data_IF_959243360355
#
_entry.id   IF_959243360355
#
_cell.length_a   1.000
_cell.length_b   1.000
_cell.length_c   1.000
_cell.angle_alpha   90.00
_cell.angle_beta   90.00
_cell.angle_gamma   90.00
#
_symmetry.space_group_name_H-M   'P 1'
#
loop_
_entity.id
_entity.type
_entity.pdbx_description
1 polymer ?
#
# COMPACT_ATOMS: atom_id res chain seq x y z
N UNK A 1 -1.66 -14.90 -3.47
CA UNK A 1 -2.32 -13.79 -4.17
C UNK A 1 -0.55 -13.46 -4.52
N UNK A 2 -0.15 -12.39 -5.96
CA UNK A 2 1.07 -12.54 -6.15
C UNK A 2 1.94 -11.87 -4.94
N UNK A 3 1.69 -11.00 -4.12
CA UNK A 3 3.08 -10.76 -2.96
C UNK A 3 3.40 -11.92 -2.56
N UNK A 4 3.28 -13.30 -2.37
CA UNK A 4 3.27 -14.55 -2.19
C UNK A 4 4.27 -15.12 -3.00
N UNK A 5 4.56 -14.76 -4.10
CA UNK A 5 5.49 -14.84 -5.46
C UNK A 5 6.17 -13.98 -5.90
N UNK A 6 5.88 -13.03 -5.48
CA UNK A 6 6.81 -11.28 -5.94
C UNK A 6 8.03 -11.26 -4.38
N UNK A 7 7.68 -11.34 -2.99
CA UNK A 7 8.00 -11.07 -2.49
C UNK A 7 9.95 -12.08 -2.04
N UNK A 8 9.56 -13.25 -2.09
CA UNK A 8 11.05 -14.18 -1.93
C UNK A 8 11.55 -14.06 -2.89
N UNK A 9 11.22 -13.30 -4.23
CA UNK A 9 12.27 -12.56 -5.34
C UNK A 9 13.35 -11.43 -4.94
N UNK A 10 12.20 -10.73 -4.75
CA UNK A 10 12.74 -8.89 -4.35
C UNK A 10 13.88 -9.40 -2.75
N UNK A 11 13.01 -9.80 -1.90
CA UNK A 11 13.52 -9.92 -0.54
C UNK A 11 15.74 -9.65 -0.79
N UNK A 12 16.36 -10.94 -1.10
CA UNK A 12 17.47 -10.76 -1.33
C UNK A 12 18.18 -9.78 -2.21
N UNK A 13 17.61 -8.99 -3.14
CA UNK A 13 17.95 -7.89 -3.60
C UNK A 13 18.04 -6.22 -2.93
N UNK A 14 16.10 -6.28 -2.19
CA UNK A 14 16.40 -5.34 -1.11
C UNK A 14 17.20 -5.49 0.08
N UNK A 15 17.08 -7.16 0.91
CA UNK A 15 18.52 -7.02 1.48
C UNK A 15 19.64 -6.33 1.63
N UNK A 16 20.40 -7.03 0.51
CA UNK A 16 21.74 -6.56 -0.09
C UNK A 16 21.72 -4.78 -0.17
N UNK A 17 20.57 -4.14 -0.57
CA UNK A 17 19.99 -2.85 -0.45
C UNK A 17 20.59 -1.63 0.85
N UNK A 18 19.42 -2.44 1.61
CA UNK A 18 19.47 -2.17 3.53
C UNK A 18 20.64 -2.14 3.58
N UNK A 19 21.27 -3.42 3.46
CA UNK A 19 22.84 -3.29 4.33
C UNK A 19 23.73 -2.49 4.09
N UNK A 20 23.59 -2.03 2.96
CA UNK A 20 24.23 -0.88 2.70
C UNK A 20 24.10 0.35 3.28
N UNK A 21 22.67 1.07 3.22
CA UNK A 21 22.21 1.72 4.00
C UNK A 21 22.09 2.07 5.55
N UNK A 22 21.94 0.11 5.69
CA UNK A 22 22.27 0.15 7.45
C UNK A 22 23.43 1.16 7.78
N UNK A 23 24.24 0.56 7.02
CA UNK A 23 25.98 0.91 7.13
C UNK A 23 26.53 1.86 7.00
N UNK A 24 25.40 2.66 6.60
CA UNK A 24 25.39 4.66 6.46
C UNK A 24 24.59 5.28 7.40
N UNK A 25 24.42 4.55 8.46
CA UNK A 25 23.20 5.25 9.22
C UNK A 25 21.89 5.69 9.11
N UNK A 26 21.85 5.34 7.97
CA UNK A 26 19.89 6.04 7.66
C UNK A 26 19.09 4.87 8.46
N UNK A 27 18.22 5.46 9.26
CA UNK A 27 16.93 4.22 9.51
C UNK A 27 15.80 4.43 8.89
N UNK A 28 15.48 3.28 9.38
CA UNK A 28 13.98 2.54 8.64
C UNK A 28 13.28 3.88 8.16
N UNK A 29 12.44 4.46 9.39
CA UNK A 29 11.77 5.74 9.30
C UNK A 29 12.30 6.93 8.14
N UNK A 30 13.34 6.83 8.23
CA UNK A 30 13.86 8.24 6.69
C UNK A 30 13.48 7.39 5.32
N UNK A 31 13.63 5.95 5.53
CA UNK A 31 13.38 5.33 4.33
C UNK A 31 11.99 5.76 3.88
N UNK A 32 11.15 5.36 4.85
CA UNK A 32 9.79 5.50 4.95
C UNK A 32 9.54 6.85 4.55
N UNK A 33 9.95 7.94 4.56
CA UNK A 33 9.26 9.30 4.71
C UNK A 33 9.90 9.49 3.28
N UNK A 34 10.98 9.25 2.95
CA UNK A 34 11.89 10.26 1.55
C UNK A 34 10.54 8.93 0.56
N UNK A 35 10.21 7.91 0.42
CA UNK A 35 9.50 7.19 -0.18
C UNK A 35 8.25 7.28 -0.62
N UNK A 36 7.81 8.20 0.81
CA UNK A 36 6.20 8.56 0.54
C UNK A 36 6.16 10.08 -0.15
N UNK A 37 7.39 10.88 0.34
CA UNK A 37 7.37 12.34 -0.68
C UNK A 37 7.69 11.82 -2.09
N UNK A 38 8.54 10.68 -2.61
CA UNK A 38 9.29 10.51 -4.24
C UNK A 38 7.55 10.08 -4.47
N UNK A 39 6.90 9.55 -3.52
CA UNK A 39 4.94 8.38 -4.01
C UNK A 39 4.42 10.34 -4.03
N UNK A 40 4.31 10.95 -3.29
CA UNK A 40 3.61 13.00 -4.04
C UNK A 40 4.40 13.61 -4.83
N UNK A 41 5.80 13.39 -5.20
CA UNK A 41 6.01 14.04 -6.47
C UNK A 41 5.94 13.13 -7.79
N UNK A 42 5.34 11.95 -7.65
CA UNK A 42 5.01 10.65 -8.55
C UNK A 42 3.20 11.01 -8.84
N UNK A 43 2.80 11.93 -7.73
CA UNK A 43 1.34 12.08 -7.85
C UNK A 43 1.00 13.36 -8.70
N UNK A 44 1.78 14.17 -8.33
CA UNK A 44 1.78 15.60 -8.84
C UNK A 44 2.57 15.64 -10.42
N UNK A 45 3.58 14.54 -10.78
CA UNK A 45 3.56 14.74 -12.17
C UNK A 45 2.56 13.62 -13.28
N UNK A 46 1.63 12.93 -12.30
CA UNK A 46 0.32 12.20 -12.99
C UNK A 46 -0.45 13.36 -12.96
N UNK A 47 -0.39 14.08 -12.33
CA UNK A 47 -1.76 14.81 -12.64
C UNK A 47 -1.13 16.28 -13.39
N UNK A 48 -0.11 16.29 -13.36
CA UNK A 48 0.32 17.23 -14.71
C UNK A 48 0.75 16.63 -16.20
N UNK A 49 0.06 15.11 -16.16
CA UNK A 49 0.17 14.26 -16.95
C UNK A 49 1.32 13.83 -17.70
N UNK A 50 2.78 13.74 -17.23
CA UNK A 50 3.54 12.78 -17.15
C UNK A 50 3.93 11.80 -16.99
N UNK A 51 2.72 11.14 -17.84
CA UNK A 51 2.67 9.55 -16.79
C UNK A 51 3.79 8.82 -16.87
N UNK A 52 4.77 8.77 -17.35
CA UNK A 52 5.90 8.00 -17.57
C UNK A 52 6.83 8.17 -16.40
N UNK A 53 7.25 9.49 -16.01
CA UNK A 53 7.90 10.11 -15.02
C UNK A 53 7.10 9.54 -13.85
N UNK A 54 5.40 9.95 -13.31
CA UNK A 54 4.89 9.62 -12.93
C UNK A 54 5.14 7.88 -12.46
N UNK A 55 4.89 7.26 -13.29
CA UNK A 55 5.29 5.52 -13.25
C UNK A 55 6.41 5.56 -12.57
N UNK A 56 8.11 6.09 -12.85
CA UNK A 56 9.02 5.86 -12.57
C UNK A 56 9.21 5.81 -11.32
N UNK A 57 8.41 7.36 -10.82
CA UNK A 57 8.75 7.64 -9.29
C UNK A 57 7.84 6.90 -8.30
N UNK A 58 6.82 6.69 -8.88
CA UNK A 58 5.57 5.52 -8.46
C UNK A 58 6.22 4.44 -8.09
N UNK A 59 7.05 3.45 -8.94
CA UNK A 59 7.58 2.26 -8.38
C UNK A 59 9.02 2.28 -7.72
N UNK A 60 9.87 3.70 -7.98
CA UNK A 60 10.50 3.99 -7.25
C UNK A 60 10.37 4.59 -5.56
N UNK A 61 8.94 4.94 -5.27
CA UNK A 61 8.33 4.71 -4.15
C UNK A 61 8.29 3.63 -3.54
N UNK A 62 7.60 3.26 -4.41
CA UNK A 62 7.50 1.16 -3.76
C UNK A 62 8.68 0.42 -3.66
N UNK A 63 10.02 0.33 -3.89
CA UNK A 63 11.05 -0.19 -3.58
C UNK A 63 11.58 0.59 -2.78
N UNK A 64 11.37 1.84 -2.34
CA UNK A 64 11.73 2.58 -0.99
C UNK A 64 11.10 2.06 0.36
N UNK A 65 9.85 1.65 -0.13
CA UNK A 65 8.51 1.02 0.98
C UNK A 65 8.75 -0.59 1.68
N UNK A 66 9.16 -1.12 0.47
CA UNK A 66 10.10 -2.54 0.57
C UNK A 66 11.77 -2.77 1.33
N UNK A 67 12.11 -1.67 1.23
CA UNK A 67 13.23 -1.49 1.75
C UNK A 67 13.19 -1.10 3.22
N UNK A 68 12.02 -0.11 3.12
CA UNK A 68 12.31 0.45 5.10
C UNK A 68 12.46 -0.93 5.69
N UNK A 69 11.08 -1.51 5.73
CA UNK A 69 10.91 -3.33 6.24
C UNK A 69 12.25 -3.85 6.21
N UNK A 70 13.52 -3.83 5.03
CA UNK A 70 14.08 -4.21 5.40
C UNK A 70 15.37 -4.16 6.13
N UNK A 71 15.39 -2.49 5.85
CA UNK A 71 16.08 -1.80 6.86
C UNK A 71 15.80 -1.85 8.63
N UNK A 72 14.40 -1.88 8.32
CA UNK A 72 13.74 -2.06 10.09
C UNK A 72 14.33 -3.89 10.76
N UNK A 73 14.24 -4.37 9.20
CA UNK A 73 14.98 -6.07 10.08
C UNK A 73 16.06 -6.13 10.68
N UNK A 74 16.69 -5.16 10.15
CA UNK A 74 18.31 -5.68 10.21
C UNK A 74 18.74 -4.36 11.78
N UNK A 75 18.02 -3.28 11.53
CA UNK A 75 18.31 -2.10 12.68
C UNK A 75 17.21 -2.46 14.42
N UNK A 76 16.42 -3.19 13.91
CA UNK A 76 15.64 -3.60 15.14
C UNK A 76 14.20 -2.74 14.50
N UNK A 77 12.95 -3.39 14.62
CA UNK A 77 11.46 -2.63 14.31
C UNK A 77 11.00 -1.89 15.83
N UNK A 78 10.43 -1.35 15.55
CA UNK A 78 10.01 0.25 16.51
C UNK A 78 8.72 0.12 16.28
N UNK A 79 7.83 0.53 17.40
CA UNK A 79 6.17 0.35 17.47
C UNK A 79 6.39 1.92 16.51
N UNK A 80 6.83 2.95 16.72
CA UNK A 80 6.95 4.19 15.62
C UNK A 80 6.88 3.79 14.52
N UNK A 81 7.91 3.07 13.95
CA UNK A 81 8.41 2.99 12.86
C UNK A 81 7.20 2.25 11.91
N UNK A 82 6.53 1.04 12.99
CA UNK A 82 5.23 0.49 12.37
C UNK A 82 4.05 1.17 11.92
N UNK A 83 3.81 2.17 13.41
CA UNK A 83 3.01 2.82 12.84
C UNK A 83 3.19 4.07 11.68
N UNK A 84 4.32 4.75 11.63
CA UNK A 84 4.59 5.41 10.18
C UNK A 84 4.54 4.92 8.86
N UNK A 85 5.09 3.71 8.78
CA UNK A 85 4.46 2.79 7.53
C UNK A 85 3.27 2.63 7.43
N UNK A 86 2.30 2.62 8.07
CA UNK A 86 0.88 2.44 7.82
C UNK A 86 0.42 3.85 7.92
N UNK A 87 0.45 4.74 8.12
CA UNK A 87 -0.16 6.16 7.94
C UNK A 87 0.53 6.53 6.40
N UNK A 88 1.74 6.24 6.60
CA UNK A 88 2.11 6.63 4.68
C UNK A 88 2.08 5.97 3.88
N UNK A 89 1.80 4.87 4.03
CA UNK A 89 0.72 3.71 3.02
C UNK A 89 -0.25 4.06 2.48
N UNK A 90 -1.01 4.83 3.65
CA UNK A 90 -2.71 5.62 3.36
C UNK A 90 -2.48 6.61 2.23
N UNK A 91 -1.68 7.70 3.05
CA UNK A 91 -1.27 9.17 1.58
C UNK A 91 -0.64 8.16 0.40
N UNK A 92 0.08 7.15 0.10
CA UNK A 92 0.38 6.90 -1.13
C UNK A 92 -0.92 6.31 -1.28
N UNK A 93 -1.81 5.26 -1.05
CA UNK A 93 -2.69 4.62 -1.96
C UNK A 93 -3.81 5.54 -2.11
N UNK A 94 -4.28 7.19 -1.40
CA UNK A 94 -4.92 7.67 -1.74
C UNK A 94 -4.36 8.80 -2.66
N UNK A 95 -3.32 9.33 -2.30
CA UNK A 95 -2.86 9.93 -3.24
C UNK A 95 -2.53 9.89 -4.68
N UNK A 96 -2.01 8.59 -4.93
CA UNK A 96 -1.81 7.72 -6.56
C UNK A 96 -3.10 7.77 -7.33
N UNK A 97 -4.24 7.52 -7.08
CA UNK A 97 -5.42 8.22 -7.46
C UNK A 97 -5.81 9.30 -7.56
N UNK A 98 -5.88 10.23 -6.42
CA UNK A 98 -6.42 11.75 -6.94
C UNK A 98 -5.26 12.11 -8.03
N UNK A 99 -4.20 12.12 -8.08
CA UNK A 99 -3.59 12.30 -9.20
C UNK A 99 -3.74 12.23 -10.54
N UNK A 100 -4.59 11.08 -10.58
CA UNK A 100 -5.58 10.94 -11.85
C UNK A 100 -7.00 11.37 -12.22
N UNK A 101 -7.46 11.72 -11.17
CA UNK A 101 -8.45 12.36 -11.16
C UNK A 101 -8.21 13.90 -11.00
N UNK A 102 -6.63 14.65 -10.61
CA UNK A 102 -6.49 15.76 -10.81
C UNK A 102 -6.28 15.77 -12.76
N UNK A 103 -5.39 14.80 -13.22
CA UNK A 103 -5.18 14.97 -14.42
C UNK A 103 -6.59 14.96 -15.83
N UNK A 104 -7.65 14.47 -15.05
CA UNK A 104 -9.03 14.75 -16.05
C UNK A 104 -10.08 14.61 -14.85
N UNK A 105 -10.54 15.56 -14.32
CA UNK A 105 -11.44 15.70 -13.24
C UNK A 105 -12.94 15.07 -13.99
N UNK A 106 -13.22 15.44 -14.84
CA UNK A 106 -14.46 15.15 -15.89
C UNK A 106 -14.44 13.75 -16.12
N UNK A 107 -13.50 13.10 -16.40
CA UNK A 107 -13.43 11.57 -16.84
C UNK A 107 -13.40 10.77 -15.49
N UNK A 108 -12.74 11.17 -14.55
CA UNK A 108 -12.22 10.34 -13.57
C UNK A 108 -12.36 10.77 -12.47
N UNK A 109 -13.37 11.75 -12.04
CA UNK A 109 -13.75 12.26 -10.49
C UNK A 109 -14.39 11.40 -9.50
N UNK A 110 -15.31 10.63 -10.03
CA UNK A 110 -16.62 9.84 -9.58
C UNK A 110 -15.92 8.69 -9.91
N UNK A 111 -15.50 8.11 -10.17
CA UNK A 111 -14.83 6.61 -10.08
C UNK A 111 -13.06 6.35 -9.31
N UNK A 112 -12.50 7.84 -9.53
CA UNK A 112 -11.53 8.18 -8.29
C UNK A 112 -11.71 8.17 -7.12
N UNK A 113 -12.92 9.04 -6.65
CA UNK A 113 -13.18 9.18 -5.52
C UNK A 113 -13.99 7.87 -4.50
N UNK A 114 -14.99 6.92 -5.51
CA UNK A 114 -15.15 5.96 -5.61
C UNK A 114 -14.18 4.55 -4.81
N UNK A 115 -13.14 4.42 -5.89
CA UNK A 115 -11.99 3.81 -5.16
C UNK A 115 -11.33 4.35 -3.92
N UNK A 116 -10.95 5.71 -3.68
CA UNK A 116 -10.32 6.45 -2.35
C UNK A 116 -11.11 6.43 -1.33
N UNK A 117 -12.40 6.17 -1.15
CA UNK A 117 -13.90 5.52 -0.54
C UNK A 117 -13.21 4.41 -0.09
N UNK A 118 -13.21 3.45 -0.75
CA UNK A 118 -12.96 2.04 -1.04
C UNK A 118 -11.66 1.87 -0.40
N UNK A 119 -10.72 2.22 -0.12
CA UNK A 119 -9.17 2.12 0.57
C UNK A 119 -9.36 2.23 1.77
N UNK A 120 -9.91 3.77 1.82
CA UNK A 120 -10.34 3.85 3.26
C UNK A 120 -11.30 3.33 4.06
N UNK A 121 -12.41 2.69 3.83
CA UNK A 121 -13.01 1.52 4.43
C UNK A 121 -12.21 0.57 4.39
N UNK A 122 -11.69 0.02 3.75
CA UNK A 122 -11.13 -1.36 3.72
C UNK A 122 -9.75 -1.03 4.92
N UNK A 123 -9.41 -0.21 4.89
CA UNK A 123 -7.94 0.08 6.02
C UNK A 123 -8.61 0.31 7.16
N UNK A 124 -9.38 1.20 7.39
CA UNK A 124 -10.18 1.46 8.80
C UNK A 124 -10.90 -0.01 9.28
N UNK A 125 -11.31 -0.91 8.13
CA UNK A 125 -12.08 -1.98 8.91
C UNK A 125 -10.45 -3.51 9.11
N UNK A 126 -9.69 -2.85 8.54
CA UNK A 126 -8.43 -3.56 8.86
C UNK A 126 -7.55 -3.25 10.30
N UNK A 127 -7.12 -2.00 10.52
CA UNK A 127 -7.16 -1.88 11.49
C UNK A 127 -8.06 -2.00 12.77
N UNK A 128 -9.19 -1.99 12.90
CA UNK A 128 -10.12 -1.91 13.59
C UNK A 128 -9.92 -3.71 14.15
N UNK A 129 -10.13 -4.35 13.45
CA UNK A 129 -10.18 -5.78 12.83
C UNK A 129 -8.68 -6.15 14.18
N UNK A 130 -7.74 -5.73 13.33
CA UNK A 130 -6.13 -5.63 14.02
C UNK A 130 -6.33 -5.55 15.55
N UNK A 131 -6.64 -4.25 15.67
CA UNK A 131 -6.70 -3.63 17.37
C UNK A 131 -8.01 -4.45 18.15
N UNK A 132 -8.83 -4.68 17.97
CA UNK A 132 -9.80 -6.08 18.11
C UNK A 132 -9.19 -7.07 18.37
N UNK A 133 -8.52 -7.65 17.81
CA UNK A 133 -7.97 -9.52 17.62
C UNK A 133 -6.86 -9.46 19.04
N UNK A 134 -6.07 -8.18 19.10
CA UNK A 134 -5.04 -8.07 20.24
C UNK A 134 -5.43 -8.33 21.05
N UNK A 135 -6.27 -6.97 21.42
CA UNK A 135 -7.19 -6.77 22.29
C UNK A 135 -7.55 -8.12 23.18
N UNK A 136 -7.93 -9.12 22.47
CA UNK A 136 -8.44 -10.40 22.54
C UNK A 136 -7.69 -11.17 22.71
N UNK A 137 -6.12 -11.40 22.62
CA UNK A 137 -5.13 -12.68 22.67
C UNK A 137 -5.28 -13.44 21.62
N UNK A 138 -6.30 -12.95 20.97
CA UNK A 138 -5.99 -13.48 19.51
C UNK A 138 -5.00 -13.75 18.71
N UNK A 139 -4.45 -15.21 18.33
CA UNK A 139 -3.15 -15.05 17.89
C UNK A 139 -3.16 -16.18 16.60
N UNK A 140 -2.82 -15.96 15.67
CA UNK A 140 -3.06 -16.50 14.29
C UNK A 140 -1.74 -17.35 14.37
N UNK A 141 -1.84 -18.57 15.14
CA UNK A 141 -0.33 -19.75 14.84
C UNK A 141 -0.31 -20.20 13.42
N UNK A 142 -1.45 -19.79 12.32
CA UNK A 142 -1.55 -20.11 11.11
C UNK A 142 -0.23 -20.05 10.02
N UNK A 143 0.52 -18.85 10.52
CA UNK A 143 1.77 -18.01 9.29
C UNK A 143 2.44 -17.30 10.96
N UNK A 144 3.61 -17.76 11.03
CA UNK A 144 4.09 -17.09 12.59
C UNK A 144 4.68 -15.63 12.43
N UNK A 145 5.31 -15.33 13.91
CA UNK A 145 5.22 -14.09 13.92
C UNK A 145 5.09 -12.52 12.88
N UNK A 146 4.03 -12.32 12.61
CA UNK A 146 3.75 -11.37 12.39
C UNK A 146 1.93 -10.40 12.73
N UNK A 147 2.63 -9.52 13.82
CA UNK A 147 1.50 -8.84 14.97
C UNK A 147 0.82 -8.34 14.02
N UNK A 148 0.01 -9.02 13.35
CA UNK A 148 -1.33 -8.47 12.83
C UNK A 148 -2.58 -9.56 12.32
N UNK A 149 -3.36 -9.68 12.42
CA UNK A 149 -4.26 -10.70 11.69
C UNK A 149 -4.59 -10.35 10.06
N UNK A 150 -3.76 -10.54 9.50
CA UNK A 150 -4.12 -10.49 7.83
C UNK A 150 -4.92 -11.19 7.55
N UNK A 151 -6.38 -10.88 7.48
CA UNK A 151 -7.20 -11.36 6.93
C UNK A 151 -6.77 -11.43 5.24
N UNK A 152 -6.23 -12.29 4.41
CA UNK A 152 -5.73 -12.33 3.31
C UNK A 152 -7.55 -11.09 2.58
N UNK A 153 -6.96 -10.28 1.75
CA UNK A 153 -7.97 -9.65 1.01
C UNK A 153 -7.77 -10.47 -0.74
N UNK A 154 -8.66 -9.57 -1.23
CA UNK A 154 -8.33 -10.11 -3.23
C UNK A 154 -7.84 -9.10 -3.33
N UNK A 155 -7.42 -8.19 -2.73
CA UNK A 155 -6.47 -6.84 -3.29
C UNK A 155 -5.07 -6.53 -2.29
N UNK A 156 -4.06 -7.20 -2.64
CA UNK A 156 -2.69 -6.74 -1.73
C UNK A 156 -1.84 -5.76 -2.04
N UNK A 157 -0.75 -5.58 -1.92
CA UNK A 157 0.11 -4.36 -2.33
C UNK A 157 0.55 -4.42 -3.44
N UNK A 158 0.57 -6.15 -3.76
CA UNK A 158 1.04 -6.07 -5.37
C UNK A 158 -0.13 -5.90 -6.22
N UNK A 159 -1.04 -6.27 -6.01
CA UNK A 159 -2.14 -6.16 -6.66
C UNK A 159 -2.77 -4.46 -7.27
N UNK A 160 -2.48 -3.30 -6.02
CA UNK A 160 -3.07 -2.43 -5.66
C UNK A 160 -1.78 -1.37 -7.07
N UNK A 161 -0.31 -1.68 -6.60
CA UNK A 161 0.61 -1.57 -7.59
C UNK A 161 0.22 -1.58 -8.87
N UNK A 162 -0.14 -3.11 -9.47
CA UNK A 162 -0.02 -3.12 -10.80
C UNK A 162 -1.59 -2.76 -11.14
N UNK A 163 -2.61 -2.44 -10.66
CA UNK A 163 -3.21 -1.34 -11.00
C UNK A 163 -3.33 0.18 -11.01
N UNK A 164 -2.17 0.60 -10.36
CA UNK A 164 -1.50 1.81 -10.54
C UNK A 164 -0.72 1.75 -12.04
N UNK A 165 0.11 1.09 -12.02
CA UNK A 165 1.23 0.44 -13.34
C UNK A 165 0.16 0.80 -13.89
N UNK A 166 -1.28 0.44 -14.35
CA UNK A 166 -2.34 -0.03 -15.33
C UNK A 166 -2.67 1.86 -15.38
N UNK A 167 -3.33 2.68 -14.80
CA UNK A 167 -3.72 3.62 -15.01
C UNK A 167 -2.35 4.58 -15.85
N UNK A 168 -1.02 4.41 -15.44
CA UNK A 168 -0.11 4.81 -16.65
C UNK A 168 -0.18 4.41 -17.68
N UNK A 169 -0.75 3.23 -17.82
CA UNK A 169 -0.32 2.66 -19.04
C UNK A 169 -1.40 2.48 -20.12
N UNK A 170 -2.84 2.48 -19.49
CA UNK A 170 -4.01 3.17 -20.20
C UNK A 170 -4.92 4.01 -19.35
N UNK A 171 -4.40 5.10 -19.31
CA UNK A 171 -5.33 5.96 -18.96
C UNK A 171 -6.50 6.47 -18.82
N UNK A 172 -7.07 6.41 -20.51
CA UNK A 172 -8.64 6.19 -20.75
C UNK A 172 -9.13 4.99 -20.42
N UNK A 173 -8.87 4.23 -19.58
CA UNK A 173 -9.55 2.99 -18.78
C UNK A 173 -9.46 2.83 -17.53
N UNK A 174 -8.88 4.31 -16.70
CA UNK A 174 -9.02 4.61 -15.44
C UNK A 174 -9.94 4.35 -14.60
N UNK A 175 -10.91 4.79 -14.78
CA UNK A 175 -12.61 4.80 -14.79
C UNK A 175 -13.28 3.55 -14.23
N UNK A 176 -12.91 2.42 -15.76
CA UNK A 176 -13.29 1.27 -15.68
C UNK A 176 -12.78 0.43 -14.32
N UNK A 177 -11.03 0.72 -14.50
CA UNK A 177 -10.79 -0.11 -13.84
C UNK A 177 -10.27 0.20 -12.40
N UNK A 178 -10.89 1.31 -12.21
CA UNK A 178 -11.24 2.06 -10.71
C UNK A 178 -12.32 1.62 -10.35
N UNK A 179 -13.62 1.35 -10.88
CA UNK A 179 -14.63 0.71 -10.06
C UNK A 179 -14.34 -0.48 -10.27
N UNK A 180 -14.24 -1.79 -10.94
CA UNK A 180 -13.44 -2.95 -11.13
C UNK A 180 -12.57 -3.19 -9.40
N UNK A 181 -11.84 -2.20 -9.23
CA UNK A 181 -10.53 -2.49 -8.10
C UNK A 181 -11.94 -2.13 -7.12
N UNK A 182 -12.30 -0.86 -7.15
CA UNK A 182 -13.20 -0.46 -5.78
C UNK A 182 -14.72 -1.37 -5.35
N UNK A 183 -15.04 -2.43 -6.17
CA UNK A 183 -15.80 -3.09 -6.09
C UNK A 183 -14.72 -4.85 -5.46
N UNK A 184 -13.65 -4.96 -5.69
CA UNK A 184 -13.06 -5.83 -4.96
C UNK A 184 -12.67 -5.55 -3.52
N UNK A 185 -12.24 -4.24 -3.77
CA UNK A 185 -11.76 -3.80 -2.07
C UNK A 185 -12.94 -3.37 -1.50
N UNK A 186 -14.41 -2.90 -1.83
CA UNK A 186 -15.07 -3.27 -0.62
C UNK A 186 -15.62 -4.87 -0.84
N UNK A 187 -15.77 -5.18 -1.65
CA UNK A 187 -15.91 -7.13 -1.06
C UNK A 187 -15.02 -7.54 0.23
N UNK A 188 -13.54 -7.26 -0.03
CA UNK A 188 -12.55 -7.45 1.34
C UNK A 188 -13.15 -6.76 2.61
N UNK A 189 -13.45 -5.59 2.06
CA UNK A 189 -14.03 -4.77 3.88
C UNK A 189 -15.35 -5.47 4.01
N UNK A 190 -16.54 -5.60 3.38
CA UNK A 190 -17.40 -6.54 3.69
C UNK A 190 -17.27 -7.46 4.47
N UNK A 191 -16.58 -8.49 3.80
CA UNK A 191 -15.66 -10.09 3.70
C UNK A 191 -15.29 -9.94 5.50
N UNK A 192 -14.74 -8.89 5.83
CA UNK A 192 -13.67 -8.72 6.64
C UNK A 192 -14.35 -7.68 7.82
N UNK A 193 -15.79 -7.40 8.07
CA UNK A 193 -16.64 -7.00 9.10
C UNK A 193 -17.59 -8.27 9.19
N UNK A 194 -18.07 -9.03 8.31
CA UNK A 194 -18.76 -10.45 8.35
C UNK A 194 -17.96 -11.51 9.39
N UNK A 195 -16.33 -11.18 9.14
CA UNK A 195 -16.11 -11.95 9.82
C UNK A 195 -15.78 -11.57 11.26
N UNK A 196 -15.62 -10.42 11.18
CA UNK A 196 -15.17 -9.41 12.81
C UNK A 196 -16.94 -9.78 13.35
N UNK A 197 -17.65 -10.25 13.16
CA UNK A 197 -18.86 -10.40 13.94
C UNK A 197 -19.49 -12.21 14.23
N UNK A 198 -18.38 -12.80 13.85
CA UNK A 198 -17.86 -14.78 14.14
C UNK A 198 -17.25 -13.91 14.80
N UNK A 199 -16.08 -13.72 14.96
CA UNK A 199 -15.31 -13.65 15.59
C UNK A 199 -14.78 -13.20 17.26
N UNK A 200 -16.11 -11.84 16.64
CA UNK A 200 -15.85 -10.77 17.94
C UNK A 200 -17.39 -11.16 18.95
#
# INVERSE_FOLDING_TARGET
MLDGWVKPRLDPMLDGLARKLAATGVGADTVTVVACAVGLLATGAIALGYLWSGLALLLISRLGDGLDGAVARLNGKTDYGGFLDIVLDFVFYGAIPLGFVLLDPAANAVAGAVLIFTFYVNGASFLAFAVMAERRGLSSDARGEKSIFFTTGLAEATETILLFVAFCLLPASFATLAYAFAALTAYTAVSRIVLARRSF
#
